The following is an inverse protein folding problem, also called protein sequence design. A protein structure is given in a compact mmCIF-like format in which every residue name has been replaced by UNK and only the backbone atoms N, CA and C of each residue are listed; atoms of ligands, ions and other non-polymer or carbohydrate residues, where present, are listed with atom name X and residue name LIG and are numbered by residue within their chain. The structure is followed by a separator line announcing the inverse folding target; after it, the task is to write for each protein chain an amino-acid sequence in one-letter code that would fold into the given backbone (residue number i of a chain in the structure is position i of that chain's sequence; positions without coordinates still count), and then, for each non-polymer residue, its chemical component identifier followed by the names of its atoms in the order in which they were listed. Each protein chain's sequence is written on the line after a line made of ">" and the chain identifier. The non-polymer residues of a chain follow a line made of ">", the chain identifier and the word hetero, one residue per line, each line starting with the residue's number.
data_IF_175495595323
#
_entry.id   IF_175495595323
#
_cell.length_a   1.000
_cell.length_b   1.000
_cell.length_c   1.000
_cell.angle_alpha   90.00
_cell.angle_beta   90.00
_cell.angle_gamma   90.00
#
_symmetry.space_group_name_H-M   'P 1'
#
loop_
_entity.id
_entity.type
_entity.pdbx_description
1 polymer ?
#
# COMPACT_ATOMS: atom_id res chain seq x y z
N UNK A 1 8.95 5.74 -9.52
CA UNK A 1 7.90 5.76 -9.54
C UNK A 1 6.10 4.37 -9.69
N UNK A 2 5.79 4.68 -9.20
CA UNK A 2 4.29 3.44 -8.99
C UNK A 2 3.37 3.92 -10.26
N UNK A 3 3.03 2.95 -11.03
CA UNK A 3 2.37 2.83 -11.63
C UNK A 3 0.51 2.15 -11.70
N UNK A 4 -0.19 3.08 -11.63
CA UNK A 4 -1.53 3.20 -11.38
C UNK A 4 -2.18 2.04 -12.42
N UNK A 5 -2.34 0.96 -12.22
CA UNK A 5 -3.30 0.17 -13.28
C UNK A 5 -4.21 -0.61 -13.02
N UNK A 6 -4.99 0.29 -12.62
CA UNK A 6 -6.93 -0.14 -12.20
C UNK A 6 -7.33 0.84 -12.63
N UNK A 7 -8.11 -0.11 -13.28
CA UNK A 7 -9.13 0.01 -14.71
C UNK A 7 -8.35 0.08 -15.97
N UNK A 8 -7.28 -0.45 -16.13
CA UNK A 8 -6.57 -1.17 -17.04
C UNK A 8 -6.41 -2.45 -17.48
N UNK A 9 -6.69 -2.66 -18.52
CA UNK A 9 -6.61 -4.18 -19.01
C UNK A 9 -4.97 -4.40 -18.67
N UNK A 10 -4.78 -5.72 -18.67
CA UNK A 10 -3.23 -6.18 -19.07
C UNK A 10 -3.24 -5.64 -20.58
N UNK A 11 -3.26 -5.75 -21.73
CA UNK A 11 -2.99 -5.57 -22.96
C UNK A 11 -2.24 -3.84 -22.61
N UNK A 12 -3.62 -3.12 -22.17
CA UNK A 12 -3.15 -1.75 -21.92
C UNK A 12 -1.57 -1.19 -20.88
N UNK A 13 -1.34 -2.38 -20.55
CA UNK A 13 0.18 -2.01 -19.73
C UNK A 13 0.89 -2.44 -20.18
N UNK A 14 1.01 -3.45 -21.25
CA UNK A 14 2.16 -4.55 -21.52
C UNK A 14 3.03 -3.24 -22.29
N UNK A 15 2.90 -2.35 -22.77
CA UNK A 15 3.94 -0.98 -23.48
C UNK A 15 4.58 -0.86 -22.42
N UNK A 16 4.29 -0.49 -21.16
CA UNK A 16 5.17 -0.01 -19.95
C UNK A 16 5.71 -1.18 -19.52
N UNK A 17 5.68 -2.81 -19.42
CA UNK A 17 6.03 -3.59 -19.46
C UNK A 17 7.57 -3.82 -20.02
N UNK A 18 7.06 -4.16 -21.46
CA UNK A 18 7.82 -4.78 -22.73
C UNK A 18 9.19 -3.59 -22.82
N UNK A 19 8.68 -2.36 -23.48
CA UNK A 19 9.16 -1.10 -23.53
C UNK A 19 9.60 -0.34 -22.71
N UNK A 20 9.44 0.54 -21.61
CA UNK A 20 9.67 0.78 -20.58
C UNK A 20 10.55 -0.11 -19.86
N UNK A 21 10.38 -1.37 -19.41
CA UNK A 21 11.03 -2.06 -18.72
C UNK A 21 10.14 -2.38 -16.93
N UNK A 22 9.10 -1.32 -16.81
CA UNK A 22 8.38 -0.82 -15.81
C UNK A 22 8.11 -1.87 -15.08
N UNK A 23 8.08 -1.86 -13.83
CA UNK A 23 8.18 -3.46 -12.70
C UNK A 23 7.06 -3.51 -11.56
N UNK A 24 6.98 -1.80 -11.71
CA UNK A 24 6.50 -1.53 -9.69
C UNK A 24 4.63 -1.16 -10.43
N UNK A 25 3.76 -1.65 -10.19
CA UNK A 25 2.39 -1.62 -10.48
C UNK A 25 1.20 -1.50 -9.25
N UNK A 26 0.81 -0.52 -9.23
CA UNK A 26 -0.39 -0.13 -8.02
C UNK A 26 -1.86 -0.98 -8.60
N UNK A 27 -2.55 -1.02 -7.40
CA UNK A 27 -3.70 -2.02 -7.81
C UNK A 27 -5.05 -1.29 -6.49
N UNK A 28 -5.81 -1.06 -6.54
CA UNK A 28 -6.84 -0.61 -5.66
C UNK A 28 -8.09 -1.86 -5.37
N UNK A 29 -7.90 -3.49 -5.87
CA UNK A 29 -9.44 -4.09 -5.72
C UNK A 29 -7.90 -5.66 -5.90
N UNK A 30 -8.35 -6.25 -5.11
CA UNK A 30 -7.59 -7.51 -5.07
C UNK A 30 -7.87 -8.71 -6.13
N UNK A 31 -9.22 -8.52 -6.34
CA UNK A 31 -9.63 -9.42 -6.92
C UNK A 31 -9.59 -9.07 -8.38
N UNK A 32 -9.25 -7.35 -8.98
CA UNK A 32 -8.78 -7.34 -10.13
C UNK A 32 -7.49 -7.49 -10.02
N UNK A 33 -6.66 -7.44 -9.41
CA UNK A 33 -5.03 -7.44 -9.63
C UNK A 33 -5.20 -9.40 -9.64
N UNK A 34 -5.72 -10.17 -8.80
CA UNK A 34 -5.74 -11.60 -9.46
C UNK A 34 -5.69 -12.06 -10.72
N UNK A 35 -6.50 -11.02 -11.33
CA UNK A 35 -7.08 -11.77 -12.86
C UNK A 35 -6.55 -11.15 -13.99
N UNK A 36 -5.80 -10.06 -13.45
CA UNK A 36 -4.79 -9.26 -14.42
C UNK A 36 -3.58 -9.90 -14.41
N UNK A 37 -3.04 -9.95 -13.42
CA UNK A 37 -1.22 -10.52 -12.71
C UNK A 37 -1.31 -11.61 -12.36
N UNK A 38 -1.74 -12.84 -13.32
CA UNK A 38 -1.87 -14.24 -13.19
C UNK A 38 -0.15 -14.28 -12.89
N UNK A 39 0.10 -15.85 -12.20
CA UNK A 39 1.50 -15.89 -11.31
C UNK A 39 2.38 -15.98 -13.14
N UNK A 40 2.29 -16.36 -13.85
CA UNK A 40 2.95 -16.71 -15.37
C UNK A 40 3.07 -15.07 -15.71
N UNK A 41 2.66 -14.17 -15.53
CA UNK A 41 2.84 -12.32 -15.69
C UNK A 41 3.78 -11.85 -14.85
N UNK A 42 3.43 -12.35 -13.22
CA UNK A 42 4.38 -12.05 -12.23
C UNK A 42 5.51 -12.81 -12.70
N UNK A 43 6.01 -13.78 -12.95
CA UNK A 43 7.20 -14.28 -12.49
C UNK A 43 8.14 -14.29 -14.09
N UNK A 44 7.26 -13.65 -15.21
CA UNK A 44 7.80 -13.67 -16.06
C UNK A 44 8.32 -12.33 -16.83
N UNK A 45 8.06 -11.47 -16.04
CA UNK A 45 8.21 -10.00 -16.38
C UNK A 45 8.67 -9.54 -14.71
N UNK A 46 8.65 -10.20 -13.78
CA UNK A 46 9.40 -10.02 -12.52
C UNK A 46 8.62 -8.41 -12.03
N UNK A 47 7.55 -9.11 -12.09
CA UNK A 47 6.18 -7.59 -11.82
C UNK A 47 6.16 -7.48 -9.90
N UNK A 48 6.65 -6.81 -9.57
CA UNK A 48 6.54 -6.22 -8.10
C UNK A 48 4.54 -5.43 -8.18
N UNK A 49 3.89 -5.87 -7.16
CA UNK A 49 2.69 -5.30 -6.77
C UNK A 49 2.13 -4.83 -5.94
N UNK A 50 2.14 -3.45 -5.94
CA UNK A 50 1.07 -2.73 -4.77
C UNK A 50 0.19 -2.79 -4.01
N UNK A 51 -0.90 -3.36 -3.15
CA UNK A 51 -2.14 -2.76 -2.92
C UNK A 51 -2.21 -1.59 -2.66
N UNK A 52 -3.08 -0.46 -3.19
CA UNK A 52 -3.20 0.77 -2.76
C UNK A 52 -4.60 1.07 -2.36
N UNK A 53 -5.44 0.33 -2.57
CA UNK A 53 -6.58 0.42 -1.73
C UNK A 53 -6.94 -0.60 -0.74
N UNK A 54 -8.49 0.08 0.18
CA UNK A 54 -8.50 -0.34 1.48
C UNK A 54 -8.53 -1.71 1.33
N UNK A 55 -7.65 -2.11 2.35
CA UNK A 55 -7.86 -3.77 2.96
C UNK A 55 -8.72 -4.03 3.74
N UNK A 56 -9.76 -5.04 3.64
CA UNK A 56 -10.90 -5.65 4.66
C UNK A 56 -10.16 -6.67 5.06
N UNK A 57 -10.35 -6.96 6.55
CA UNK A 57 -9.55 -8.23 7.48
C UNK A 57 -9.89 -9.31 7.03
N UNK A 58 -11.11 -9.93 6.16
CA UNK A 58 -11.23 -11.11 5.52
C UNK A 58 -10.64 -11.59 4.09
N UNK A 59 -9.91 -10.54 3.72
CA UNK A 59 -9.15 -10.12 2.33
C UNK A 59 -7.94 -10.89 2.78
N UNK A 60 -7.26 -10.28 4.18
CA UNK A 60 -5.85 -10.10 4.74
C UNK A 60 -5.04 -11.40 3.48
N UNK A 61 -5.30 -12.87 4.03
CA UNK A 61 -4.40 -13.68 3.27
C UNK A 61 -4.36 -13.95 2.21
N UNK A 62 -5.43 -12.99 1.00
CA UNK A 62 -5.30 -13.22 -0.40
C UNK A 62 -4.40 -11.95 -0.31
N UNK A 63 -4.51 -10.85 -0.01
CA UNK A 63 -3.59 -9.88 -0.09
C UNK A 63 -2.10 -10.07 0.31
N UNK A 64 -1.72 -11.09 1.07
CA UNK A 64 -0.27 -11.03 1.56
C UNK A 64 0.26 -12.11 0.35
N UNK A 65 -0.80 -12.95 -0.23
CA UNK A 65 -0.39 -13.91 -1.44
C UNK A 65 -0.23 -13.59 -2.66
N UNK A 66 -0.72 -11.80 -2.63
CA UNK A 66 -0.75 -11.59 -4.08
C UNK A 66 0.18 -10.51 -4.18
N UNK A 67 0.54 -9.46 -3.34
CA UNK A 67 1.05 -8.45 -3.15
C UNK A 67 2.66 -8.42 -2.63
N UNK A 68 3.83 -7.57 -3.12
CA UNK A 68 4.96 -7.31 -2.25
C UNK A 68 4.77 -6.43 -1.45
N UNK A 69 3.74 -5.23 -1.91
CA UNK A 69 3.80 -4.34 -0.72
C UNK A 69 2.28 -3.69 -0.61
N UNK A 70 2.31 -4.22 0.94
CA UNK A 70 0.30 -3.22 1.07
C UNK A 70 0.53 -2.06 1.95
N UNK A 71 0.25 -0.87 1.06
CA UNK A 71 0.37 0.50 1.59
C UNK A 71 -0.82 1.38 1.73
N UNK A 72 -1.39 0.39 2.43
CA UNK A 72 -3.17 0.59 3.03
C UNK A 72 -3.12 0.22 4.62
N UNK A 73 -1.82 -0.50 5.47
CA UNK A 73 -2.27 -0.24 6.93
C UNK A 73 -2.81 1.06 7.68
N UNK A 74 -3.83 0.81 8.00
CA UNK A 74 -4.84 2.44 8.80
C UNK A 74 -5.44 1.61 9.76
N UNK A 75 -5.29 1.15 10.53
CA UNK A 75 -5.90 0.57 12.07
C UNK A 75 -5.37 -0.49 12.90
N UNK A 76 -5.60 -0.40 13.98
CA UNK A 76 -5.07 -1.39 15.25
C UNK A 76 -5.80 -3.38 14.73
N UNK A 77 -6.48 -3.01 14.42
CA UNK A 77 -7.69 -4.55 14.25
C UNK A 77 -6.93 -4.82 12.71
N UNK A 78 -6.37 -4.12 11.53
CA UNK A 78 -5.92 -4.49 9.93
C UNK A 78 -4.40 -5.60 10.57
N UNK A 79 -3.38 -4.48 11.20
CA UNK A 79 -2.51 -4.99 12.19
C UNK A 79 -2.10 -6.03 12.90
N UNK A 80 -3.97 -6.24 13.45
CA UNK A 80 -3.68 -7.76 14.51
C UNK A 80 -4.44 -8.75 13.28
N UNK A 81 -4.58 -9.00 12.05
CA UNK A 81 -5.51 -9.45 11.15
C UNK A 81 -4.02 -10.14 10.41
N UNK A 82 -3.54 -9.35 10.23
CA UNK A 82 -1.96 -9.84 9.20
C UNK A 82 -1.28 -9.80 9.81
N UNK A 83 -0.69 -9.95 11.33
CA UNK A 83 0.07 -10.18 12.56
C UNK A 83 -0.38 -12.03 12.08
N UNK A 84 -1.44 -12.43 12.58
CA UNK A 84 -2.52 -13.32 13.03
C UNK A 84 -2.30 -14.07 11.40
N UNK A 85 -2.32 -13.75 10.05
CA UNK A 85 -2.21 -14.24 9.22
C UNK A 85 -1.16 -15.06 9.12
N UNK A 86 -0.05 -14.02 9.29
CA UNK A 86 1.51 -14.78 8.85
C UNK A 86 1.60 -15.26 9.88
N UNK A 87 1.18 -15.71 11.05
CA UNK A 87 1.66 -16.39 11.87
C UNK A 87 1.01 -18.24 11.67
N UNK A 88 -0.04 -17.77 11.25
CA UNK A 88 -0.54 -19.16 10.53
C UNK A 88 -0.11 -20.06 9.71
N UNK A 89 0.95 -19.24 8.66
CA UNK A 89 2.30 -19.70 7.40
C UNK A 89 1.04 -20.55 6.65
N UNK A 90 -0.11 -20.74 6.39
CA UNK A 90 -0.91 -21.50 5.84
C UNK A 90 -0.90 -21.41 3.97
N UNK A 91 -0.25 -20.13 3.44
CA UNK A 91 0.48 -20.03 2.18
C UNK A 91 1.44 -19.64 2.02
N UNK A 92 1.44 -19.37 0.72
CA UNK A 92 3.04 -18.71 0.16
C UNK A 92 2.97 -16.57 0.83
N UNK A 93 3.35 -16.33 1.78
CA UNK A 93 3.44 -14.94 1.66
C UNK A 93 4.12 -14.16 1.28
N UNK A 94 4.04 -13.24 -0.18
CA UNK A 94 4.81 -12.76 -0.93
C UNK A 94 4.70 -11.42 -0.58
N UNK A 95 4.30 -10.77 0.32
CA UNK A 95 4.37 -9.56 1.14
C UNK A 95 5.37 -9.34 2.19
N UNK A 96 6.43 -8.68 2.04
CA UNK A 96 7.36 -8.18 2.30
C UNK A 96 7.09 -6.60 3.02
N UNK A 97 6.52 -5.78 2.51
CA UNK A 97 6.53 -4.43 2.69
C UNK A 97 5.15 -4.05 3.45
N UNK A 98 5.20 -2.32 4.20
CA UNK A 98 4.09 -1.91 4.59
C UNK A 98 4.29 -0.89 4.55
N UNK A 99 3.30 -0.34 4.45
CA UNK A 99 2.95 1.55 4.10
C UNK A 99 2.04 1.80 5.42
N UNK A 100 2.21 2.48 5.93
CA UNK A 100 0.76 3.11 7.56
C UNK A 100 0.16 4.16 6.20
N UNK A 101 -1.21 3.97 6.17
CA UNK A 101 -2.12 5.12 5.50
C UNK A 101 -2.86 6.32 6.42
N UNK A 102 -1.73 7.33 5.90
CA UNK A 102 -2.73 8.62 6.84
C UNK A 102 -3.36 9.34 6.46
N UNK A 103 -4.59 9.89 7.27
CA UNK A 103 -5.85 10.41 6.71
C UNK A 103 -5.44 11.80 7.08
N UNK A 104 -4.52 12.50 6.40
CA UNK A 104 -4.01 13.50 6.51
C UNK A 104 -4.83 14.85 6.05
N UNK A 105 -5.97 14.64 6.12
CA UNK A 105 -7.34 15.58 5.50
C UNK A 105 -7.64 15.76 6.85
N UNK A 106 -8.09 14.96 7.46
CA UNK A 106 -9.09 14.69 8.59
C UNK A 106 -10.41 14.53 8.30
N UNK A 107 -10.70 13.73 7.10
CA UNK A 107 -11.97 13.63 6.19
C UNK A 107 -12.59 11.86 7.05
N UNK A 108 -13.71 12.28 8.12
CA UNK A 108 -14.44 11.54 8.04
C UNK A 108 -14.74 10.13 7.47
N UNK A 109 -15.03 10.03 6.14
CA UNK A 109 -15.34 9.48 5.03
C UNK A 109 -13.86 8.51 4.62
N UNK A 110 -12.71 9.05 4.52
CA UNK A 110 -11.64 8.53 4.22
C UNK A 110 -11.09 7.83 5.26
N UNK A 111 -10.20 6.31 4.73
CA UNK A 111 -9.50 5.64 5.12
C UNK A 111 -8.31 6.17 5.47
N UNK A 112 -7.68 5.75 6.48
CA UNK A 112 -6.16 6.24 6.78
C UNK A 112 -6.41 6.85 8.62
N UNK A 113 -5.16 5.99 9.16
CA UNK A 113 -4.86 6.42 10.62
C UNK A 113 -4.93 7.97 11.46
N UNK A 114 -5.31 8.55 12.14
CA UNK A 114 -5.42 9.75 12.20
C UNK A 114 -4.16 10.14 12.83
N UNK A 115 -3.50 11.18 12.43
CA UNK A 115 -2.19 11.96 13.22
C UNK A 115 -1.84 11.94 14.08
N UNK A 116 -2.55 11.73 15.04
CA UNK A 116 -2.83 11.62 16.36
C UNK A 116 -2.10 10.33 17.16
N UNK A 117 -3.05 9.46 16.28
CA UNK A 117 -3.06 7.96 16.33
C UNK A 117 -1.40 7.31 15.62
N UNK A 118 -1.20 7.82 14.81
CA UNK A 118 0.27 7.34 14.03
C UNK A 118 1.09 6.30 14.42
N UNK A 119 1.92 7.12 15.65
CA UNK A 119 2.78 6.55 16.58
C UNK A 119 2.26 5.36 17.16
N UNK A 120 1.13 5.60 17.86
CA UNK A 120 0.64 3.91 18.45
C UNK A 120 0.62 2.68 17.49
N UNK A 121 0.27 3.28 16.13
CA UNK A 121 -0.29 2.55 15.16
C UNK A 121 1.35 1.88 14.77
N UNK A 122 1.97 2.85 14.71
CA UNK A 122 3.53 2.13 14.01
C UNK A 122 4.11 1.06 15.21
N UNK A 123 4.58 1.75 16.55
CA UNK A 123 5.02 0.82 17.61
C UNK A 123 4.51 -0.44 17.54
N UNK A 124 2.56 -0.28 17.57
CA UNK A 124 2.38 -1.87 16.86
C UNK A 124 2.83 -2.93 16.09
N UNK A 125 2.56 -2.16 14.87
CA UNK A 125 3.46 -3.23 13.63
C UNK A 125 4.95 -3.34 14.12
N UNK A 126 5.83 -2.53 14.72
CA UNK A 126 7.10 -3.32 15.08
C UNK A 126 7.01 -3.98 16.08
N UNK A 127 6.40 -3.88 16.99
CA UNK A 127 5.94 -5.00 18.00
C UNK A 127 5.84 -6.33 17.23
N UNK A 128 4.68 -6.41 16.11
CA UNK A 128 4.44 -7.71 15.18
C UNK A 128 6.03 -7.80 14.28
N UNK A 129 6.61 -7.59 14.21
CA UNK A 129 7.50 -7.43 13.12
C UNK A 129 7.51 -7.24 12.11
N UNK A 130 6.46 -6.20 11.25
CA UNK A 130 6.37 -5.81 10.43
C UNK A 130 7.27 -4.72 9.67
N UNK A 131 7.86 -5.09 8.75
CA UNK A 131 8.59 -4.25 8.00
C UNK A 131 7.66 -3.21 7.59
N UNK A 132 7.70 -1.92 8.31
CA UNK A 132 6.95 -0.76 7.79
C UNK A 132 8.22 0.32 6.83
N UNK A 133 7.88 0.13 6.04
CA UNK A 133 8.85 0.85 4.60
C UNK A 133 8.40 2.46 4.33
N UNK A 134 7.62 2.99 5.09
CA UNK A 134 6.80 4.18 4.57
C UNK A 134 5.56 4.78 5.09
N UNK A 135 5.30 5.66 4.77
CA UNK A 135 3.60 6.66 5.07
C UNK A 135 2.80 6.84 3.90
N UNK A 136 2.07 6.52 3.63
CA UNK A 136 1.24 6.73 2.37
C UNK A 136 -0.48 7.55 2.96
N UNK A 137 -0.36 8.72 1.74
CA UNK A 137 -1.76 9.46 1.89
C UNK A 137 -2.53 9.57 0.90
N UNK A 138 -4.09 10.26 0.88
CA UNK A 138 -4.80 10.43 -0.40
C UNK A 138 -4.83 11.80 0.30
N UNK A 139 -4.69 13.40 -0.23
CA UNK A 139 -4.91 14.20 0.35
C UNK A 139 -6.27 14.28 -0.66
N UNK A 140 -6.90 15.46 0.30
CA UNK A 140 -8.42 15.98 -0.44
C UNK A 140 -8.48 16.60 -1.78
N UNK A 141 -9.62 15.76 -2.34
CA UNK A 141 -10.21 16.35 -3.76
C UNK A 141 -10.34 17.42 -3.29
N UNK A 142 -10.16 18.33 -4.90
CA UNK A 142 -10.31 19.57 -5.47
C UNK A 142 -9.53 20.70 -4.41
N UNK A 143 -8.40 20.16 -3.58
CA UNK A 143 -6.92 21.50 -2.95
C UNK A 143 -6.10 21.25 -3.56
N UNK A 144 -5.36 21.96 -2.93
CA UNK A 144 -4.05 22.07 -3.12
C UNK A 144 -3.18 21.23 -2.53
N UNK A 145 -2.38 20.06 -3.27
CA UNK A 145 -1.75 18.97 -2.50
C UNK A 145 -0.53 19.29 -1.72
N UNK A 146 -0.10 20.20 -2.07
CA UNK A 146 1.65 20.60 -1.22
C UNK A 146 1.42 21.16 0.20
N UNK A 147 0.44 21.80 0.53
CA UNK A 147 0.58 21.30 2.43
C UNK A 147 0.54 20.17 3.12
N UNK A 148 -0.52 19.26 1.87
CA UNK A 148 -0.66 18.04 2.95
C UNK A 148 0.44 17.41 3.10
N UNK A 149 1.47 17.46 1.00
CA UNK A 149 2.61 16.49 1.44
C UNK A 149 3.68 17.48 2.09
N UNK A 150 3.78 18.86 2.48
CA UNK A 150 4.67 18.86 3.51
C UNK A 150 4.60 18.25 4.58
N UNK A 151 3.25 18.31 5.33
CA UNK A 151 2.68 18.32 6.51
C UNK A 151 3.51 16.34 6.26
N UNK A 152 2.97 15.56 5.65
CA UNK A 152 3.49 14.16 5.49
C UNK A 152 4.89 13.84 5.59
N UNK A 153 5.95 15.13 4.62
CA UNK A 153 6.77 14.85 5.19
C UNK A 153 7.86 14.99 6.72
N UNK A 154 6.62 16.32 7.31
CA UNK A 154 6.66 16.76 8.90
C UNK A 154 7.04 15.38 9.89
N UNK A 155 5.97 14.66 9.42
CA UNK A 155 5.28 13.41 10.20
C UNK A 155 6.45 12.33 9.82
N UNK A 156 6.85 11.61 8.84
CA UNK A 156 7.97 10.76 8.19
C UNK A 156 8.69 11.27 9.39
N UNK A 157 9.81 12.38 9.30
CA UNK A 157 11.15 13.03 9.91
C UNK A 157 10.94 12.70 11.46
N UNK A 158 9.75 13.10 12.57
CA UNK A 158 9.22 12.71 13.46
C UNK A 158 9.30 11.42 13.78
N UNK A 159 8.68 10.78 13.01
CA UNK A 159 8.28 9.27 13.18
C UNK A 159 10.04 8.64 12.97
N UNK A 160 10.32 8.38 11.70
CA UNK A 160 11.66 8.00 11.25
C UNK A 160 11.74 8.26 10.06
N UNK A 161 13.17 9.10 9.96
CA UNK A 161 13.50 9.65 8.56
C UNK A 161 13.86 8.56 7.21
N UNK A 162 13.71 7.53 7.60
CA UNK A 162 14.26 6.54 6.82
C UNK A 162 13.40 5.99 6.09
N UNK A 163 12.04 6.49 6.67
CA UNK A 163 10.54 5.98 5.75
C UNK A 163 10.26 6.54 4.53
N UNK A 164 9.67 6.03 3.30
CA UNK A 164 9.39 6.09 2.54
C UNK A 164 7.58 7.08 2.09
N UNK A 165 7.78 8.30 1.42
CA UNK A 165 6.48 8.83 1.17
C UNK A 165 6.02 7.95 0.02
N UNK A 166 4.41 7.68 0.41
CA UNK A 166 3.82 7.31 -1.08
C UNK A 166 2.50 8.25 -0.95
N UNK A 167 2.41 9.76 -1.66
CA UNK A 167 1.49 10.35 -1.33
C UNK A 167 1.43 11.39 -3.38
N UNK A 168 1.72 11.08 -4.68
CA UNK A 168 1.36 11.28 -5.38
C UNK A 168 -0.22 10.98 -5.88
N UNK A 169 -0.77 11.53 -6.61
CA UNK A 169 -2.09 11.52 -7.33
C UNK A 169 -1.84 11.69 -8.87
N UNK A 170 -2.65 11.44 -9.68
CA UNK A 170 -2.49 11.36 -11.12
C UNK A 170 -4.35 11.78 -11.49
N UNK A 171 -4.17 13.33 -11.77
CA UNK A 171 -5.36 14.08 -12.56
C UNK A 171 -6.15 13.39 -13.48
#
# INVERSE_FOLDING_TARGET
>A
LLVVSKNRSLKDIMPCILEEKHRLFGENRIQKAEKKFVPDVISNFDISLHLIGPLQTNKVDKALSLFNTIQTVDRPKLVNEIYKSIQKQKFPIVTQNFYLQVNIGNEPQKSGILVDELLELYDKCLKFNLNIIGLMCIPPANVQPDPYFEKMLILRDDLNPNLKLSMGMSN
#
